data_IF_448022654114
#
_entry.id   IF_448022654114
#
_cell.length_a   1.000
_cell.length_b   1.000
_cell.length_c   1.000
_cell.angle_alpha   90.00
_cell.angle_beta   90.00
_cell.angle_gamma   90.00
#
_symmetry.space_group_name_H-M   'P 1'
#
loop_
_entity.id
_entity.type
_entity.pdbx_description
1 polymer ?
#
# COMPACT_ATOMS: atom_id res chain seq x y z
N UNK A 1 -30.14 9.71 9.40
CA UNK A 1 -30.69 8.03 8.84
C UNK A 1 -30.58 7.02 9.84
N UNK A 2 -31.41 6.03 9.67
CA UNK A 2 -31.61 4.86 10.94
C UNK A 2 -30.42 4.41 9.83
N UNK A 3 -29.66 3.19 10.88
CA UNK A 3 -28.89 2.46 10.69
C UNK A 3 -29.83 0.95 9.75
N UNK A 4 -29.48 0.86 8.47
CA UNK A 4 -30.57 -0.51 8.18
C UNK A 4 -29.87 -1.82 8.36
N UNK A 5 -30.77 -2.15 9.27
CA UNK A 5 -30.19 -3.65 10.35
C UNK A 5 -29.97 -4.63 9.51
N UNK A 6 -28.18 -5.08 9.40
CA UNK A 6 -27.68 -6.03 8.62
C UNK A 6 -28.48 -7.50 8.60
N UNK A 7 -28.30 -8.16 7.20
CA UNK A 7 -28.89 -9.24 7.12
C UNK A 7 -27.98 -10.67 8.43
N UNK A 8 -28.97 -11.60 8.93
CA UNK A 8 -28.62 -12.74 9.53
C UNK A 8 -27.66 -13.16 8.40
N UNK A 9 -26.56 -14.00 9.22
CA UNK A 9 -25.46 -15.38 8.47
C UNK A 9 -26.45 -16.24 8.31
N UNK A 10 -27.85 -16.46 8.48
CA UNK A 10 -28.58 -17.42 8.13
C UNK A 10 -29.49 -17.37 7.39
N UNK A 11 -30.01 -15.94 7.12
CA UNK A 11 -31.00 -15.65 5.63
C UNK A 11 -30.13 -15.54 4.89
N UNK A 12 -28.66 -15.36 4.82
CA UNK A 12 -27.31 -15.64 3.95
C UNK A 12 -27.24 -16.63 3.16
N UNK A 13 -27.29 -17.46 4.11
CA UNK A 13 -27.36 -19.05 3.96
C UNK A 13 -28.58 -19.49 3.10
N UNK A 14 -29.79 -19.56 3.74
CA UNK A 14 -30.94 -19.81 2.82
C UNK A 14 -31.13 -19.04 1.68
N UNK A 15 -30.26 -17.93 1.39
CA UNK A 15 -30.49 -17.51 -0.01
C UNK A 15 -29.42 -18.58 -0.68
N UNK A 16 -28.13 -18.73 -0.66
CA UNK A 16 -27.57 -18.92 -1.38
C UNK A 16 -27.92 -20.78 -1.89
N UNK A 17 -28.69 -21.57 -0.78
CA UNK A 17 -29.24 -22.80 -0.66
C UNK A 17 -30.68 -22.57 -1.48
N UNK A 18 -31.49 -21.94 -1.32
CA UNK A 18 -32.35 -21.71 -2.51
C UNK A 18 -31.45 -21.84 -3.95
N UNK A 19 -30.66 -20.92 -4.40
CA UNK A 19 -29.89 -20.22 -5.64
C UNK A 19 -29.54 -21.75 -6.08
N UNK A 20 -28.75 -22.78 -5.23
CA UNK A 20 -28.48 -24.35 -5.77
C UNK A 20 -29.15 -24.84 -6.09
N UNK A 21 -30.08 -24.47 -5.44
CA UNK A 21 -32.21 -25.24 -5.36
C UNK A 21 -32.94 -24.93 -7.16
N UNK A 22 -32.11 -23.31 -7.63
CA UNK A 22 -32.54 -23.45 -8.94
C UNK A 22 -33.44 -22.52 -9.05
N UNK A 23 -33.87 -21.73 -8.07
CA UNK A 23 -34.85 -20.97 -7.89
C UNK A 23 -33.97 -19.14 -7.93
N UNK A 24 -35.23 -18.19 -8.69
CA UNK A 24 -35.19 -17.64 -9.23
C UNK A 24 -34.71 -16.18 -8.10
N UNK A 25 -33.82 -15.26 -8.09
CA UNK A 25 -33.71 -13.81 -7.45
C UNK A 25 -34.92 -13.76 -7.21
N UNK A 26 -35.88 -13.32 -7.20
CA UNK A 26 -37.32 -12.96 -7.40
C UNK A 26 -38.30 -13.91 -6.57
N UNK A 27 -38.46 -15.17 -6.95
CA UNK A 27 -39.15 -15.90 -6.32
C UNK A 27 -38.10 -16.08 -4.75
N UNK A 28 -36.81 -16.13 -4.42
CA UNK A 28 -36.10 -16.18 -3.37
C UNK A 28 -36.36 -15.23 -2.10
N UNK A 29 -36.30 -13.76 -3.10
CA UNK A 29 -36.53 -12.54 -2.50
C UNK A 29 -38.29 -12.33 -1.52
N UNK A 30 -39.10 -12.87 -2.60
CA UNK A 30 -40.45 -13.13 -2.61
C UNK A 30 -40.59 -14.21 -0.79
N UNK A 31 -39.65 -15.24 -1.15
CA UNK A 31 -39.85 -16.57 0.21
C UNK A 31 -39.54 -15.95 1.43
N UNK A 32 -38.36 -14.74 1.63
CA UNK A 32 -37.54 -14.59 2.34
C UNK A 32 -37.83 -13.21 3.47
N UNK A 33 -38.45 -12.75 2.00
CA UNK A 33 -38.79 -11.20 2.91
C UNK A 33 -37.93 -10.27 2.74
N UNK A 34 -37.06 -10.18 1.51
CA UNK A 34 -35.49 -9.78 0.99
C UNK A 34 -36.07 -9.25 -0.46
N UNK A 35 -35.62 -8.01 -0.53
CA UNK A 35 -35.55 -6.71 -1.70
C UNK A 35 -34.94 -7.73 -2.70
N UNK A 36 -34.50 -8.50 -4.16
CA UNK A 36 -34.13 -8.89 -4.99
C UNK A 36 -33.19 -8.27 -5.23
N UNK A 37 -32.88 -7.01 -5.46
CA UNK A 37 -31.15 -6.63 -4.86
C UNK A 37 -30.15 -7.13 -3.80
N UNK A 38 -31.02 -7.02 -3.08
CA UNK A 38 -30.21 -7.98 -1.85
C UNK A 38 -29.67 -8.89 -2.05
N UNK A 39 -30.90 -9.73 -2.51
CA UNK A 39 -30.78 -11.31 -3.46
C UNK A 39 -29.83 -11.67 -4.06
N UNK A 40 -29.71 -10.64 -4.98
CA UNK A 40 -28.82 -10.76 -6.21
C UNK A 40 -27.52 -10.24 -5.61
N UNK A 41 -26.84 -9.27 -5.34
CA UNK A 41 -25.97 -9.28 -4.57
C UNK A 41 -25.15 -9.56 -3.73
N UNK A 42 -26.08 -10.84 -2.87
CA UNK A 42 -25.08 -12.12 -2.05
C UNK A 42 -25.30 -13.02 -2.94
N UNK A 43 -25.65 -13.37 -3.83
CA UNK A 43 -25.46 -14.27 -4.98
C UNK A 43 -24.65 -14.17 -5.58
N UNK A 44 -24.14 -12.69 -6.34
CA UNK A 44 -23.14 -12.56 -6.73
C UNK A 44 -21.88 -12.80 -5.87
N UNK A 45 -21.85 -11.80 -4.90
CA UNK A 45 -20.60 -12.23 -3.51
C UNK A 45 -20.45 -13.45 -3.69
N UNK A 46 -20.91 -14.66 -3.55
CA UNK A 46 -20.92 -16.04 -3.25
C UNK A 46 -20.69 -16.59 -4.28
N UNK A 47 -20.79 -16.35 -5.56
CA UNK A 47 -20.77 -17.27 -7.21
C UNK A 47 -18.63 -16.54 -6.91
N UNK A 48 -18.37 -15.23 -6.22
CA UNK A 48 -17.15 -14.80 -6.60
C UNK A 48 -16.24 -15.61 -5.30
N UNK A 49 -16.89 -15.62 -4.38
CA UNK A 49 -16.16 -16.03 -3.22
C UNK A 49 -16.27 -16.87 -2.05
N UNK A 50 -17.44 -17.30 -2.31
CA UNK A 50 -17.57 -19.32 -2.34
C UNK A 50 -18.41 -18.97 -0.82
N UNK A 51 -18.49 -18.09 -0.08
CA UNK A 51 -18.54 -17.52 1.18
C UNK A 51 -19.96 -16.37 1.49
N UNK A 52 -20.70 -17.04 2.53
CA UNK A 52 -22.08 -16.00 3.15
C UNK A 52 -21.70 -15.17 4.23
N UNK A 53 -20.31 -15.40 4.85
CA UNK A 53 -19.52 -14.79 5.94
C UNK A 53 -19.30 -12.84 5.30
N UNK A 54 -19.75 -12.28 6.55
CA UNK A 54 -19.12 -11.40 6.41
C UNK A 54 -17.64 -11.14 6.35
N UNK A 55 -17.34 -10.65 4.87
CA UNK A 55 -15.94 -10.03 4.38
C UNK A 55 -15.44 -9.03 5.15
N UNK A 56 -13.96 -8.82 5.65
CA UNK A 56 -13.77 -7.79 6.35
C UNK A 56 -14.27 -6.59 5.19
N UNK A 57 -14.85 -5.24 5.59
CA UNK A 57 -14.91 -4.83 4.69
C UNK A 57 -13.72 -4.14 4.23
N UNK A 58 -13.83 -3.78 2.90
CA UNK A 58 -12.21 -3.29 2.30
C UNK A 58 -12.26 -2.10 2.87
N UNK A 59 -11.54 -1.81 3.56
CA UNK A 59 -10.92 -0.29 4.52
C UNK A 59 -11.63 0.35 2.91
N UNK A 60 -11.89 1.84 3.70
CA UNK A 60 -11.84 3.05 2.84
C UNK A 60 -10.49 3.35 2.51
N UNK A 61 -10.21 3.78 1.05
CA UNK A 61 -9.24 4.12 0.51
C UNK A 61 -8.13 5.01 1.18
N UNK A 62 -7.04 4.93 1.90
CA UNK A 62 -6.26 5.45 2.94
C UNK A 62 -6.24 6.60 1.71
N UNK A 63 -6.84 7.70 1.69
CA UNK A 63 -5.87 8.97 1.29
C UNK A 63 -4.84 9.12 2.51
N UNK A 64 -3.80 9.21 1.86
CA UNK A 64 -2.39 10.05 2.13
C UNK A 64 -1.26 9.49 1.24
N UNK A 65 -1.18 10.10 -0.31
CA UNK A 65 -0.40 10.06 -1.25
C UNK A 65 1.20 10.77 -0.79
N UNK A 66 2.13 9.88 -0.22
CA UNK A 66 3.47 10.53 -0.40
C UNK A 66 4.65 9.66 -1.22
N UNK A 67 4.04 9.40 -2.22
CA UNK A 67 4.74 8.22 -3.29
C UNK A 67 5.76 9.72 -4.13
N UNK A 68 6.93 9.81 -3.42
CA UNK A 68 7.83 10.67 -4.11
C UNK A 68 9.13 9.80 -4.03
N UNK A 69 9.64 8.71 -4.65
CA UNK A 69 10.92 8.51 -5.24
C UNK A 69 11.83 8.60 -3.59
N UNK A 70 11.96 7.08 -3.13
CA UNK A 70 13.07 7.04 -2.12
C UNK A 70 13.32 5.25 -1.70
N UNK A 71 14.52 5.10 -1.88
CA UNK A 71 15.30 3.73 -1.46
C UNK A 71 15.78 4.29 -0.45
N UNK A 72 15.97 3.62 0.73
CA UNK A 72 16.26 3.19 1.99
C UNK A 72 17.65 1.75 1.53
N UNK A 73 18.69 2.64 2.42
CA UNK A 73 20.06 1.71 2.46
C UNK A 73 20.18 1.54 3.81
N UNK A 74 21.42 0.47 4.28
CA UNK A 74 21.67 0.28 5.53
C UNK A 74 22.42 1.85 6.11
N UNK A 75 23.01 2.34 4.96
CA UNK A 75 23.90 3.78 4.86
C UNK A 75 23.23 4.90 5.64
N UNK A 76 21.75 4.79 5.41
CA UNK A 76 20.94 6.64 5.73
C UNK A 76 19.90 6.39 4.46
N UNK A 77 19.24 7.42 4.78
CA UNK A 77 18.04 8.24 3.72
C UNK A 77 18.28 8.34 2.73
N UNK A 78 18.33 7.97 1.40
CA UNK A 78 18.21 8.77 0.17
C UNK A 78 17.69 10.10 0.26
N UNK A 79 17.88 10.79 -1.04
CA UNK A 79 17.32 12.06 -1.34
C UNK A 79 15.22 12.44 -1.02
N UNK A 80 15.17 13.23 -0.82
CA UNK A 80 13.56 13.54 -0.38
C UNK A 80 13.39 14.87 -1.44
N UNK A 81 12.47 14.50 -1.70
CA UNK A 81 11.75 15.49 -3.00
C UNK A 81 10.55 16.22 -2.91
N UNK A 82 10.20 17.31 -2.74
CA UNK A 82 8.77 17.46 -2.52
C UNK A 82 8.10 17.38 -4.16
N UNK A 83 6.72 16.73 -4.03
CA UNK A 83 6.16 16.74 -5.09
C UNK A 83 4.80 17.58 -5.36
N UNK A 84 4.99 19.17 -6.00
CA UNK A 84 4.06 19.83 -5.82
C UNK A 84 2.38 19.63 -6.10
N UNK A 85 2.61 18.89 -7.40
CA UNK A 85 1.42 18.35 -7.70
C UNK A 85 1.52 16.77 -7.92
N UNK A 86 -0.20 16.53 -8.48
CA UNK A 86 -0.37 14.98 -8.49
C UNK A 86 0.86 14.39 -9.47
N UNK A 87 1.14 13.45 -8.70
CA UNK A 87 2.40 12.76 -9.84
C UNK A 87 1.85 11.48 -10.81
N UNK A 88 2.44 12.34 -11.83
CA UNK A 88 1.78 11.29 -13.09
C UNK A 88 3.46 10.11 -13.26
N UNK A 89 2.78 9.24 -14.14
CA UNK A 89 4.52 8.45 -15.02
C UNK A 89 5.33 8.93 -15.52
N UNK A 90 5.15 9.95 -16.07
CA UNK A 90 6.25 10.77 -16.49
C UNK A 90 6.87 11.54 -15.72
N UNK A 91 6.38 12.59 -14.96
CA UNK A 91 7.05 13.02 -13.36
C UNK A 91 8.00 11.87 -12.66
N UNK A 92 7.53 10.64 -12.62
CA UNK A 92 7.67 9.51 -11.45
C UNK A 92 8.98 9.37 -12.03
N UNK A 93 9.03 8.91 -13.21
CA UNK A 93 10.60 8.61 -14.15
C UNK A 93 11.35 10.05 -13.91
N UNK A 94 11.11 10.96 -14.05
CA UNK A 94 11.73 12.19 -14.22
C UNK A 94 13.07 12.33 -12.67
N UNK A 95 11.30 12.27 -11.77
CA UNK A 95 12.13 11.88 -10.37
C UNK A 95 13.43 11.01 -9.96
N UNK A 96 12.74 9.93 -10.66
CA UNK A 96 14.31 8.71 -10.61
C UNK A 96 14.97 9.32 -11.32
N UNK A 97 15.32 9.53 -12.82
CA UNK A 97 16.07 9.66 -13.16
C UNK A 97 16.91 10.51 -12.90
N UNK A 98 16.76 11.66 -11.97
CA UNK A 98 17.10 12.90 -11.27
C UNK A 98 18.29 12.55 -10.40
N UNK A 99 17.59 11.27 -9.27
CA UNK A 99 17.58 11.45 -7.80
C UNK A 99 18.09 10.20 -7.64
N UNK A 100 17.84 8.77 -8.57
CA UNK A 100 17.97 7.40 -8.12
C UNK A 100 19.42 7.20 -7.61
N UNK A 101 20.68 7.34 -9.30
CA UNK A 101 21.85 7.07 -9.14
C UNK A 101 22.43 8.00 -8.55
N UNK A 102 22.00 9.29 -8.07
CA UNK A 102 22.78 10.29 -7.10
C UNK A 102 22.63 10.13 -5.69
N UNK A 103 21.51 8.70 -5.27
CA UNK A 103 21.25 8.95 -4.04
C UNK A 103 22.02 7.86 -3.48
N UNK A 104 22.20 6.72 -4.82
CA UNK A 104 23.16 5.54 -4.69
C UNK A 104 24.50 5.95 -4.24
N UNK A 105 24.96 7.02 -4.90
CA UNK A 105 26.75 7.68 -4.78
C UNK A 105 26.68 8.06 -3.49
N UNK A 106 25.96 9.14 -3.45
CA UNK A 106 25.92 9.79 -1.91
C UNK A 106 26.10 8.61 -0.57
N UNK A 107 25.75 7.56 -0.65
CA UNK A 107 25.21 6.58 -0.01
C UNK A 107 26.28 5.58 0.17
N UNK A 108 27.17 5.49 -0.78
CA UNK A 108 28.21 5.30 -1.09
C UNK A 108 28.00 3.68 -1.59
N UNK A 109 26.61 2.92 -2.11
CA UNK A 109 26.13 1.79 -2.31
C UNK A 109 27.14 0.97 -3.24
N UNK A 110 27.26 -0.17 -2.56
CA UNK A 110 28.17 -1.24 -3.33
C UNK A 110 27.57 -1.34 -4.56
N UNK A 111 27.89 -2.03 -6.01
CA UNK A 111 27.49 -2.60 -7.24
C UNK A 111 26.55 -3.94 -6.56
N UNK A 112 25.57 -4.15 -7.43
CA UNK A 112 24.63 -5.09 -6.71
C UNK A 112 23.30 -4.44 -5.93
N UNK A 113 23.24 -3.11 -5.89
CA UNK A 113 21.83 -2.30 -5.31
C UNK A 113 20.37 -3.02 -5.44
N UNK A 114 19.76 -3.18 -5.12
CA UNK A 114 18.17 -3.56 -5.67
C UNK A 114 17.36 -2.35 -5.67
N UNK A 115 16.19 -2.26 -6.68
CA UNK A 115 15.49 -0.85 -6.35
C UNK A 115 14.43 -1.70 -6.16
N UNK A 116 13.52 -0.97 -5.17
CA UNK A 116 12.23 -1.72 -4.51
C UNK A 116 11.25 -0.07 -4.79
N UNK A 117 10.28 -0.48 -5.28
CA UNK A 117 9.02 0.58 -5.44
C UNK A 117 7.71 -0.21 -5.01
N UNK A 118 6.72 0.01 -4.63
CA UNK A 118 5.20 -0.47 -4.81
C UNK A 118 4.65 -0.53 -6.01
N UNK A 119 3.42 -1.47 -6.15
CA UNK A 119 2.64 -2.12 -7.95
C UNK A 119 2.05 -0.86 -7.98
N UNK A 120 1.72 0.59 -7.61
CA UNK A 120 1.12 1.62 -7.98
C UNK A 120 1.50 1.81 -9.81
N UNK A 121 -0.05 2.05 -10.21
CA UNK A 121 0.00 1.90 -11.76
C UNK A 121 1.07 2.62 -12.43
N UNK A 122 1.60 3.49 -12.00
CA UNK A 122 2.58 4.59 -12.90
C UNK A 122 3.95 4.01 -12.70
N UNK A 123 4.14 2.59 -11.36
CA UNK A 123 5.26 2.21 -11.50
C UNK A 123 5.35 1.12 -12.18
N UNK A 124 4.69 0.72 -12.32
CA UNK A 124 4.12 -0.78 -13.43
C UNK A 124 3.94 -0.79 -14.65
N UNK A 125 3.24 0.60 -15.23
CA UNK A 125 3.49 1.14 -16.39
C UNK A 125 4.34 0.35 -17.64
N UNK A 126 3.99 0.00 -18.54
CA UNK A 126 4.87 -0.74 -19.56
C UNK A 126 6.20 -0.06 -20.04
N UNK A 127 5.50 1.54 -20.42
CA UNK A 127 6.87 2.72 -20.24
C UNK A 127 7.85 2.57 -18.95
N UNK A 128 7.49 2.35 -18.07
CA UNK A 128 8.01 2.66 -16.53
C UNK A 128 9.14 1.21 -16.22
N UNK A 129 8.69 0.05 -16.92
CA UNK A 129 9.02 -1.36 -16.86
C UNK A 129 9.89 -1.41 -17.87
N UNK A 130 10.06 -1.04 -18.99
CA UNK A 130 10.82 -0.80 -19.90
C UNK A 130 12.10 0.36 -20.37
N UNK A 131 11.88 1.63 -19.49
CA UNK A 131 12.89 2.42 -19.01
C UNK A 131 13.62 2.17 -17.92
N UNK A 132 13.18 1.22 -16.72
CA UNK A 132 13.88 0.76 -15.65
C UNK A 132 15.01 -0.18 -16.37
N UNK A 133 14.41 -1.16 -17.47
CA UNK A 133 15.00 -1.95 -18.38
C UNK A 133 16.17 -1.77 -18.87
N UNK A 134 16.50 0.01 -19.73
CA UNK A 134 17.15 0.40 -20.51
C UNK A 134 18.41 0.40 -19.56
N UNK A 135 17.65 0.74 -18.24
CA UNK A 135 18.83 1.84 -17.84
C UNK A 135 19.50 0.65 -16.72
N UNK A 136 19.05 -0.65 -16.94
CA UNK A 136 19.96 -1.81 -16.14
C UNK A 136 19.48 -2.00 -14.78
N UNK A 137 18.51 -0.95 -14.00
CA UNK A 137 18.20 -1.22 -12.99
C UNK A 137 17.79 -2.94 -12.67
N UNK A 138 18.15 -3.70 -11.50
CA UNK A 138 17.54 -4.14 -11.07
C UNK A 138 16.34 -4.26 -9.69
N UNK A 139 14.86 -4.39 -9.87
CA UNK A 139 13.76 -4.35 -9.15
C UNK A 139 13.55 -5.31 -8.82
N UNK A 140 13.16 -4.85 -7.25
CA UNK A 140 12.56 -6.24 -6.82
C UNK A 140 10.91 -6.38 -6.48
N UNK A 141 11.32 -7.60 -7.19
CA UNK A 141 9.08 -7.78 -6.71
C UNK A 141 8.85 -7.69 -5.63
N UNK A 142 7.60 -6.85 -5.52
CA UNK A 142 6.73 -6.48 -4.41
C UNK A 142 5.31 -6.86 -4.57
N UNK A 143 4.68 -7.87 -3.04
CA UNK A 143 3.58 -8.04 -3.31
C UNK A 143 2.92 -6.80 -3.21
N UNK A 144 1.47 -6.80 -3.85
CA UNK A 144 0.35 -5.73 -3.79
C UNK A 144 0.01 -5.79 -2.69
N UNK A 145 -0.40 -4.44 -2.09
CA UNK A 145 -1.20 -4.10 -0.76
C UNK A 145 -0.43 -4.63 0.58
N UNK A 146 1.38 -4.45 0.60
CA UNK A 146 1.94 -5.03 1.82
C UNK A 146 3.17 -3.61 2.70
N UNK A 147 2.23 -2.86 2.67
CA UNK A 147 2.94 -1.82 2.96
C UNK A 147 3.40 -1.94 5.01
N UNK A 148 3.53 -3.20 5.91
CA UNK A 148 4.17 -3.77 6.97
C UNK A 148 5.63 -4.18 6.18
N UNK A 149 5.72 -4.68 5.13
CA UNK A 149 6.80 -5.41 4.66
C UNK A 149 7.81 -3.61 4.01
N UNK A 150 6.97 -2.95 3.54
CA UNK A 150 7.69 -1.34 3.38
C UNK A 150 8.59 -0.85 4.43
N UNK A 151 9.88 -0.87 4.99
CA UNK A 151 10.72 -0.24 5.88
C UNK A 151 10.52 1.32 5.87
N UNK A 152 10.22 1.88 4.64
CA UNK A 152 9.87 3.42 4.66
C UNK A 152 9.04 3.79 5.15
N UNK A 153 7.73 3.18 5.84
CA UNK A 153 6.53 3.80 6.12
C UNK A 153 7.39 3.92 7.84
N UNK A 154 8.32 2.83 8.31
CA UNK A 154 8.59 3.51 9.66
C UNK A 154 9.40 5.15 9.29
N UNK A 155 10.61 4.76 8.57
CA UNK A 155 11.12 6.27 8.49
C UNK A 155 10.02 7.25 7.98
N UNK A 156 9.04 7.28 7.59
CA UNK A 156 8.15 8.08 7.79
C UNK A 156 7.36 8.66 8.71
N UNK A 157 7.16 7.35 9.37
CA UNK A 157 6.43 7.65 11.15
C UNK A 157 7.29 8.69 11.95
N UNK A 158 8.90 8.54 11.18
CA UNK A 158 9.85 9.16 12.29
C UNK A 158 9.74 10.23 12.03
N UNK A 159 10.19 10.70 10.62
CA UNK A 159 9.93 11.96 10.10
C UNK A 159 8.53 12.90 10.55
N UNK A 160 7.42 12.57 10.66
CA UNK A 160 6.56 12.99 11.12
C UNK A 160 6.06 13.14 12.05
N UNK A 161 7.22 12.71 13.05
CA UNK A 161 7.16 12.78 14.79
C UNK A 161 7.67 14.19 15.07
N UNK A 162 9.20 14.14 14.38
CA UNK A 162 10.01 15.15 14.38
C UNK A 162 9.34 16.68 13.46
N UNK A 163 8.59 16.35 12.57
CA UNK A 163 8.24 17.33 12.19
C UNK A 163 7.21 17.89 13.14
N UNK A 164 6.12 17.44 13.58
CA UNK A 164 5.17 17.82 14.22
C UNK A 164 5.50 18.41 15.41
N UNK A 165 6.42 17.98 16.42
CA UNK A 165 7.24 18.73 17.10
C UNK A 165 7.77 19.79 16.51
N UNK A 166 8.09 20.05 15.65
CA UNK A 166 8.64 21.83 15.57
C UNK A 166 7.31 22.79 14.71
N UNK A 167 6.14 21.60 14.32
CA UNK A 167 5.25 23.17 14.38
C UNK A 167 5.50 23.73 13.22
N UNK A 168 5.35 23.29 12.31
CA UNK A 168 5.37 24.21 11.13
C UNK A 168 4.27 25.00 11.21
N UNK A 169 4.27 26.33 10.81
CA UNK A 169 3.09 27.51 10.45
C UNK A 169 3.15 27.14 9.03
N UNK A 170 3.30 26.75 7.99
CA UNK A 170 3.11 27.36 6.34
C UNK A 170 4.26 25.95 5.72
N UNK A 171 3.56 26.28 4.56
CA UNK A 171 4.04 24.76 3.76
C UNK A 171 5.66 25.35 3.14
N UNK A 172 5.81 26.43 3.36
CA UNK A 172 7.37 26.45 2.85
C UNK A 172 8.48 26.21 4.36
N UNK A 173 7.77 26.69 5.41
CA UNK A 173 8.32 26.21 7.07
C UNK A 173 8.52 24.28 6.83
N UNK A 174 7.11 23.80 6.75
CA UNK A 174 6.85 22.41 6.43
C UNK A 174 7.64 21.79 5.68
N UNK A 175 8.20 22.05 4.48
CA UNK A 175 8.93 21.84 3.24
C UNK A 175 10.64 21.51 4.04
N UNK A 176 10.87 23.02 4.16
CA UNK A 176 12.78 22.94 5.01
C UNK A 176 12.75 22.15 6.30
N UNK A 177 11.45 21.77 7.23
CA UNK A 177 11.63 21.36 8.10
C UNK A 177 12.12 19.69 8.01
N UNK A 178 10.91 19.56 6.58
CA UNK A 178 10.79 17.87 6.64
C UNK A 178 12.28 17.37 5.97
N UNK A 179 13.01 18.48 4.91
CA UNK A 179 14.42 18.22 4.67
C UNK A 179 15.28 18.13 5.87
N UNK A 180 15.36 19.12 6.66
CA UNK A 180 16.27 18.89 7.88
C UNK A 180 16.50 17.72 9.19
N UNK A 181 14.77 17.87 8.95
CA UNK A 181 14.81 16.52 9.84
C UNK A 181 15.35 14.88 9.04
N UNK A 182 14.86 15.07 7.50
CA UNK A 182 15.49 14.13 7.40
C UNK A 182 16.48 13.86 6.80
N UNK A 183 17.41 14.94 7.13
CA UNK A 183 19.11 14.86 7.19
C UNK A 183 19.45 13.92 8.47
N UNK A 184 18.93 14.50 9.28
CA UNK A 184 19.29 14.56 10.25
C UNK A 184 18.61 12.61 11.08
N UNK A 185 18.19 11.99 10.24
CA UNK A 185 17.75 10.63 10.31
C UNK A 185 18.98 9.72 10.39
N UNK A 186 18.88 9.29 11.39
CA UNK A 186 20.21 8.17 11.91
C UNK A 186 20.49 7.39 10.79
N UNK A 187 22.27 6.85 10.54
CA UNK A 187 21.88 5.33 9.92
C UNK A 187 21.76 4.39 10.31
N UNK A 188 21.86 4.25 12.22
CA UNK A 188 21.26 3.34 13.00
C UNK A 188 19.77 3.05 12.67
N UNK A 189 18.70 3.72 12.59
CA UNK A 189 17.30 3.52 12.58
C UNK A 189 17.22 2.65 11.28
N UNK A 190 17.81 3.44 9.78
CA UNK A 190 17.95 2.69 8.70
C UNK A 190 18.37 1.19 8.85
N UNK A 191 20.02 1.17 9.65
CA UNK A 191 20.16 -0.19 10.00
C UNK A 191 19.25 -1.49 10.65
N UNK A 192 18.96 -0.65 11.40
CA UNK A 192 17.83 -1.61 12.29
C UNK A 192 16.75 -1.85 11.99
N UNK A 193 16.30 -1.19 10.82
CA UNK A 193 14.85 -1.35 9.67
C UNK A 193 15.58 -2.42 8.71
N UNK A 194 16.67 -2.55 8.53
CA UNK A 194 16.75 -3.17 7.20
C UNK A 194 17.58 -4.78 8.05
N UNK A 195 18.31 -4.47 9.52
CA UNK A 195 18.20 -6.20 9.71
C UNK A 195 17.10 -6.46 10.76
N UNK A 196 15.80 -5.79 10.88
CA UNK A 196 14.69 -6.54 11.11
C UNK A 196 13.61 -7.38 9.95
N UNK A 197 14.23 -6.71 8.63
CA UNK A 197 13.67 -7.44 7.51
C UNK A 197 12.90 -8.59 7.57
N UNK A 198 14.27 -9.64 8.19
CA UNK A 198 13.97 -10.93 7.92
C UNK A 198 13.00 -11.62 8.67
N UNK A 199 12.51 -10.95 9.83
CA UNK A 199 11.77 -10.97 10.78
C UNK A 199 10.13 -10.88 10.47
N UNK A 200 10.06 -9.89 9.59
CA UNK A 200 8.80 -9.21 9.11
C UNK A 200 8.39 -10.07 7.75
N UNK A 201 9.45 -10.52 7.07
CA UNK A 201 9.00 -11.65 5.70
C UNK A 201 9.06 -13.31 6.51
N UNK A 202 9.33 -13.17 7.24
CA UNK A 202 8.87 -14.88 8.09
C UNK A 202 7.64 -14.63 9.18
N UNK A 203 7.36 -13.30 9.76
CA UNK A 203 5.90 -13.15 10.21
C UNK A 203 5.04 -13.08 9.23
N UNK A 204 5.22 -12.76 7.77
CA UNK A 204 4.07 -12.55 6.93
C UNK A 204 4.20 -14.06 6.19
N UNK A 205 4.95 -14.69 6.03
CA UNK A 205 5.29 -16.36 5.56
C UNK A 205 4.32 -16.92 6.68
N UNK A 206 4.44 -16.90 8.08
CA UNK A 206 3.59 -17.52 9.44
C UNK A 206 2.67 -17.05 9.11
N UNK A 207 2.33 -15.81 9.04
CA UNK A 207 0.82 -15.49 9.05
C UNK A 207 0.03 -15.77 7.33
N UNK A 208 0.46 -16.52 6.75
CA UNK A 208 -0.04 -16.68 5.15
C UNK A 208 -0.28 -15.70 4.36
N UNK A 209 0.08 -14.71 4.56
CA UNK A 209 0.14 -13.51 3.57
C UNK A 209 -0.95 -12.58 4.44
N UNK A 210 -0.98 -12.83 5.42
CA UNK A 210 -1.92 -11.49 6.57
C UNK A 210 -1.49 -10.87 7.25
N UNK A 211 -1.92 -9.72 7.07
CA UNK A 211 -1.52 -8.33 8.00
C UNK A 211 -0.52 -8.79 9.40
N UNK A 212 0.56 -8.18 9.51
CA UNK A 212 1.76 -8.46 10.25
C UNK A 212 1.58 -7.14 11.47
N UNK A 213 1.91 -7.25 12.26
CA UNK A 213 3.02 -5.91 13.65
C UNK A 213 3.32 -4.85 13.33
N UNK A 214 3.83 -5.44 11.72
CA UNK A 214 4.74 -4.07 11.30
C UNK A 214 3.95 -2.83 10.62
#
# INVERSE_FOLDING_TARGET
MAKTKELSKDTRNKIVDLHQAGKTESAIGKQLGVKKSTVGAIIRKWKTYKTTDNLPRSGAPRKISPRGVKMITRTGPGRLIRVKERMNGAMYREILSKNLLPSARALKMKRGWVFQHDNEPKHTARAMKEWLRKKHFKVLEWPSQSPDLNPIENLWRELKICVAQRQPQNITALEEICMEEWAKLPATVCKNLVATYRKRLTSVIANKGYITKY
#
